data_IF_708416578818
#
_entry.id   IF_708416578818
#
_cell.length_a   1.000
_cell.length_b   1.000
_cell.length_c   1.000
_cell.angle_alpha   90.00
_cell.angle_beta   90.00
_cell.angle_gamma   90.00
#
_symmetry.space_group_name_H-M   'P 1'
#
loop_
_entity.id
_entity.type
_entity.pdbx_description
1 polymer ?
#
# COMPACT_ATOMS: atom_id res chain seq x y z
N UNK A 1 -14.33 -6.08 19.60
CA UNK A 1 -14.72 -5.25 18.48
C UNK A 1 -13.52 -5.87 17.34
N UNK A 2 -13.34 -6.72 17.00
CA UNK A 2 -12.29 -7.09 15.82
C UNK A 2 -11.80 -6.24 15.22
N UNK A 3 -10.67 -5.80 15.62
CA UNK A 3 -10.05 -4.62 15.08
C UNK A 3 -8.95 -5.00 14.02
N UNK A 4 -9.26 -4.58 12.43
CA UNK A 4 -8.49 -5.23 11.65
C UNK A 4 -7.54 -4.58 11.65
N UNK A 5 -6.22 -5.11 11.87
CA UNK A 5 -4.97 -4.77 12.23
C UNK A 5 -4.06 -4.06 10.95
N UNK A 6 -4.38 -4.75 9.69
CA UNK A 6 -3.53 -4.92 8.35
C UNK A 6 -4.27 -5.46 7.10
N UNK A 7 -4.46 -4.15 6.30
CA UNK A 7 -4.83 -4.27 4.83
C UNK A 7 -3.52 -5.08 3.49
N UNK A 8 -4.02 -5.97 3.46
CA UNK A 8 -2.77 -6.54 2.00
C UNK A 8 -3.26 -6.07 1.34
N UNK A 9 -2.98 -5.23 0.61
CA UNK A 9 -3.63 -4.37 -0.87
C UNK A 9 -3.07 -4.72 -2.02
N UNK A 10 -3.64 -6.01 -2.95
CA UNK A 10 -3.56 -6.62 -4.02
C UNK A 10 -3.95 -5.88 -5.37
N UNK A 11 -4.44 -5.07 -4.88
CA UNK A 11 -5.58 -4.29 -6.34
C UNK A 11 -4.53 -3.14 -6.86
N UNK A 12 -4.88 -2.57 -7.79
CA UNK A 12 -3.94 -1.44 -8.74
C UNK A 12 -3.94 -0.25 -8.49
N UNK A 13 -5.16 -0.10 -6.93
CA UNK A 13 -5.47 1.21 -6.55
C UNK A 13 -5.25 1.47 -5.21
N UNK A 14 -5.42 2.79 -4.75
CA UNK A 14 -6.06 2.18 -3.13
C UNK A 14 -6.79 1.84 -2.77
N UNK A 15 -7.53 0.83 -2.31
CA UNK A 15 -9.19 0.64 -1.61
C UNK A 15 -9.67 2.06 -1.02
N UNK A 16 -10.72 2.29 -0.97
CA UNK A 16 -11.11 3.39 -0.19
C UNK A 16 -11.44 2.78 1.28
N UNK A 17 -11.34 1.81 1.54
CA UNK A 17 -11.21 1.21 3.01
C UNK A 17 -9.83 1.23 3.78
N UNK A 18 -8.65 1.36 3.14
CA UNK A 18 -7.42 1.76 3.29
C UNK A 18 -7.22 2.65 4.81
N UNK A 19 -8.06 3.85 4.76
CA UNK A 19 -7.89 4.30 5.90
C UNK A 19 -8.39 3.62 7.30
N UNK A 20 -9.46 2.88 7.57
CA UNK A 20 -10.47 1.98 8.41
C UNK A 20 -8.96 1.28 9.13
N UNK A 21 -8.07 0.64 8.21
CA UNK A 21 -6.77 0.26 8.64
C UNK A 21 -5.67 0.94 9.33
N UNK A 22 -4.78 0.44 10.34
CA UNK A 22 -3.15 1.17 11.09
C UNK A 22 -2.62 0.70 9.89
N UNK A 23 -2.76 -0.46 9.23
CA UNK A 23 -1.52 -0.45 8.50
C UNK A 23 -2.01 -1.35 7.04
N UNK A 24 -0.95 -0.81 6.14
CA UNK A 24 -1.00 -1.67 5.07
C UNK A 24 -0.18 -2.12 4.16
N UNK A 25 0.01 -3.44 3.75
CA UNK A 25 1.13 -3.66 3.16
C UNK A 25 0.55 -4.23 1.57
N UNK A 26 1.78 -4.22 0.69
CA UNK A 26 1.90 -4.09 -0.69
C UNK A 26 2.61 -4.93 -1.61
N UNK A 27 2.41 -5.84 -2.32
CA UNK A 27 3.36 -6.00 -2.88
C UNK A 27 3.99 -5.40 -4.58
N UNK A 28 5.40 -4.98 -4.73
CA UNK A 28 6.17 -4.54 -5.97
C UNK A 28 6.24 -5.66 -6.85
N UNK A 29 5.47 -6.32 -7.79
CA UNK A 29 5.91 -6.82 -8.79
C UNK A 29 7.40 -6.30 -9.93
N UNK A 30 8.13 -7.28 -10.18
CA UNK A 30 9.11 -6.99 -10.88
C UNK A 30 8.81 -6.39 -12.22
N UNK A 31 8.24 -6.77 -12.92
CA UNK A 31 7.07 -6.15 -14.01
C UNK A 31 7.36 -4.28 -14.05
N UNK A 32 7.31 -3.62 -15.46
CA UNK A 32 7.33 -2.22 -15.43
C UNK A 32 6.20 -1.65 -14.68
N UNK A 33 4.82 -2.26 -15.23
CA UNK A 33 3.68 -1.67 -15.42
C UNK A 33 3.08 -1.81 -13.60
N UNK A 34 3.61 -2.80 -13.22
CA UNK A 34 3.29 -3.31 -11.45
C UNK A 34 4.23 -2.20 -10.73
N UNK A 35 5.48 -1.72 -11.43
CA UNK A 35 6.00 -0.43 -10.53
C UNK A 35 5.79 0.83 -10.72
N UNK A 36 5.10 1.13 -12.01
CA UNK A 36 4.77 2.13 -11.92
C UNK A 36 3.42 2.35 -11.47
N UNK A 37 2.52 1.24 -11.11
CA UNK A 37 1.93 1.57 -10.21
C UNK A 37 1.56 1.53 -8.86
N UNK A 38 2.60 0.71 -8.61
CA UNK A 38 3.07 0.70 -6.81
C UNK A 38 3.73 2.38 -6.43
N UNK A 39 4.67 3.23 -7.48
CA UNK A 39 5.33 4.34 -7.65
C UNK A 39 4.40 5.44 -7.41
N UNK A 40 2.87 5.33 -8.20
CA UNK A 40 1.88 6.11 -7.68
C UNK A 40 1.22 5.96 -6.62
N UNK A 41 0.83 4.70 -5.91
CA UNK A 41 0.44 4.42 -4.49
C UNK A 41 1.42 4.87 -3.45
N UNK A 42 2.60 4.27 -3.53
CA UNK A 42 3.50 5.02 -2.67
C UNK A 42 4.02 6.95 -2.65
N UNK A 43 3.88 7.75 -3.68
CA UNK A 43 3.51 8.52 -3.53
C UNK A 43 2.66 9.36 -2.93
N UNK A 44 1.02 8.72 -2.98
CA UNK A 44 -0.15 9.15 -2.44
C UNK A 44 -0.01 8.66 -0.98
N UNK A 45 1.01 7.76 -0.24
CA UNK A 45 0.90 7.10 1.10
C UNK A 45 1.39 8.14 1.91
N UNK A 46 2.78 8.41 1.03
CA UNK A 46 3.87 9.38 1.83
C UNK A 46 3.32 11.06 1.43
N UNK A 47 2.66 11.51 0.57
CA UNK A 47 2.25 12.79 0.41
C UNK A 47 0.55 12.81 1.57
N UNK A 48 0.07 11.79 2.14
CA UNK A 48 -0.77 11.42 2.97
C UNK A 48 -0.26 11.17 4.40
N UNK A 49 1.56 11.78 4.94
CA UNK A 49 2.18 11.35 5.93
C UNK A 49 2.49 9.98 6.46
N UNK A 50 2.16 8.77 5.86
CA UNK A 50 2.46 7.35 6.34
C UNK A 50 3.92 7.42 6.41
N UNK A 51 4.08 6.93 7.49
CA UNK A 51 5.72 6.66 7.51
C UNK A 51 5.22 4.99 6.44
N UNK A 52 6.62 5.17 5.64
CA UNK A 52 6.60 3.64 4.36
C UNK A 52 7.98 3.16 4.81
N UNK A 53 7.73 1.69 5.32
CA UNK A 53 8.29 0.89 5.39
C UNK A 53 9.51 -0.14 4.08
N UNK A 54 9.96 -0.80 3.42
CA UNK A 54 10.49 -1.63 2.15
C UNK A 54 11.15 -2.48 2.79
N UNK A 55 10.84 -4.04 2.41
CA UNK A 55 11.27 -5.38 2.82
C UNK A 55 11.92 -5.73 1.59
N UNK A 56 13.13 -6.04 1.21
CA UNK A 56 13.37 -6.98 0.05
C UNK A 56 13.38 -8.35 0.54
N UNK A 57 13.07 -9.39 -0.30
CA UNK A 57 12.81 -10.31 0.14
C UNK A 57 13.66 -11.61 -1.22
#
# INVERSE_FOLDING_TARGET
VDAKDLLINLSDDIPGIAASFPRIAELVASDEDSKQLSRKRFTIYRDSGHSIETHKL
#
